data_IF_724240210175
#
_entry.id   IF_724240210175
#
_cell.length_a   1.000
_cell.length_b   1.000
_cell.length_c   1.000
_cell.angle_alpha   90.00
_cell.angle_beta   90.00
_cell.angle_gamma   90.00
#
_symmetry.space_group_name_H-M   'P 1'
#
loop_
_entity.id
_entity.type
_entity.pdbx_description
1 polymer ?
#
# COMPACT_ATOMS: atom_id res chain seq x y z
N UNK A 1 38.99 27.53 3.41
CA UNK A 1 37.83 27.80 2.82
C UNK A 1 37.57 25.92 3.03
N UNK A 2 36.74 25.86 3.82
CA UNK A 2 36.12 24.25 3.61
C UNK A 2 35.30 24.36 2.59
N UNK A 3 35.53 23.50 1.67
CA UNK A 3 34.77 22.71 0.44
C UNK A 3 33.14 22.46 0.58
N UNK A 4 32.40 23.17 0.48
CA UNK A 4 30.96 22.42 1.33
C UNK A 4 30.68 21.20 0.06
N UNK A 5 30.58 20.08 0.36
CA UNK A 5 30.80 19.26 0.03
C UNK A 5 29.03 18.48 -0.39
N UNK A 6 28.24 19.42 0.08
CA UNK A 6 26.98 19.22 -0.27
C UNK A 6 26.14 20.06 -1.22
N UNK A 7 24.96 19.34 -2.53
CA UNK A 7 24.48 20.12 -3.05
C UNK A 7 23.18 21.47 -2.72
N UNK A 8 23.26 22.14 -4.16
CA UNK A 8 21.90 23.14 -3.87
C UNK A 8 21.25 22.71 -3.75
N UNK A 9 20.73 21.75 -3.72
CA UNK A 9 19.29 21.00 -3.16
C UNK A 9 19.34 20.66 -1.75
N UNK A 10 20.40 20.39 -1.43
CA UNK A 10 20.43 20.08 0.19
C UNK A 10 20.67 21.36 1.09
N UNK A 11 21.09 22.53 0.19
CA UNK A 11 21.33 23.68 1.49
C UNK A 11 19.96 23.88 1.15
N UNK A 12 19.24 24.33 -0.38
CA UNK A 12 18.11 24.84 0.06
C UNK A 12 17.32 23.95 1.01
N UNK A 13 17.28 22.43 1.13
CA UNK A 13 16.66 21.60 2.12
C UNK A 13 16.80 22.29 3.85
N UNK A 14 18.28 22.16 4.08
CA UNK A 14 18.68 22.75 5.05
C UNK A 14 18.00 24.30 5.76
N UNK A 15 18.06 25.16 4.53
CA UNK A 15 17.72 26.89 5.10
C UNK A 15 15.90 26.34 5.00
N UNK A 16 15.32 25.77 4.60
CA UNK A 16 13.96 25.56 4.54
C UNK A 16 13.77 24.95 6.13
N UNK A 17 14.57 23.78 6.04
CA UNK A 17 14.19 23.15 7.40
C UNK A 17 14.34 23.96 8.83
N UNK A 18 15.29 24.73 8.81
CA UNK A 18 15.67 25.97 9.37
C UNK A 18 14.80 26.98 9.70
N UNK A 19 14.46 27.65 8.88
CA UNK A 19 13.19 28.69 8.87
C UNK A 19 12.01 28.23 9.35
N UNK A 20 11.75 26.94 9.08
CA UNK A 20 10.75 26.35 9.62
C UNK A 20 10.34 26.43 10.70
N UNK A 21 11.73 25.58 11.40
CA UNK A 21 12.27 25.38 12.98
C UNK A 21 11.95 26.73 14.35
N UNK A 22 12.70 27.64 13.10
CA UNK A 22 12.55 29.32 14.55
C UNK A 22 11.07 28.82 14.05
N UNK A 23 10.29 29.22 13.73
CA UNK A 23 8.87 29.92 13.66
C UNK A 23 8.15 28.91 14.55
N UNK A 24 8.67 27.77 15.19
CA UNK A 24 8.28 27.11 16.39
C UNK A 24 9.05 27.12 18.00
N UNK A 25 10.08 27.38 17.60
CA UNK A 25 11.74 27.64 18.11
C UNK A 25 12.23 29.07 18.60
N UNK A 26 11.98 29.93 19.67
CA UNK A 26 12.56 30.82 19.17
C UNK A 26 13.79 31.28 19.98
N UNK A 27 14.41 30.07 20.70
CA UNK A 27 15.98 29.78 20.81
C UNK A 27 16.65 29.46 19.53
N UNK A 28 15.69 28.84 18.05
CA UNK A 28 16.25 29.18 17.06
C UNK A 28 16.98 30.73 16.29
N UNK A 29 17.83 31.12 17.12
CA UNK A 29 18.30 32.16 16.37
C UNK A 29 19.03 32.28 14.30
N UNK A 30 19.14 33.48 13.96
CA UNK A 30 19.47 33.10 12.47
C UNK A 30 20.54 32.26 12.14
N UNK A 31 20.57 30.90 10.95
CA UNK A 31 21.65 30.05 10.61
C UNK A 31 22.94 30.81 10.43
N UNK A 32 24.07 30.49 10.55
CA UNK A 32 25.33 30.71 10.17
C UNK A 32 25.43 29.74 8.67
N UNK A 33 25.99 30.19 7.48
CA UNK A 33 26.77 29.66 6.63
C UNK A 33 27.15 27.90 6.97
N UNK A 34 28.19 28.30 7.91
CA UNK A 34 28.78 26.70 8.27
C UNK A 34 28.14 25.74 8.79
N UNK A 35 26.85 26.10 9.45
CA UNK A 35 25.60 25.39 10.21
C UNK A 35 24.61 24.67 8.97
N UNK A 36 24.16 25.49 8.10
CA UNK A 36 23.72 25.27 7.09
C UNK A 36 24.31 24.31 6.07
N UNK A 37 25.38 24.50 6.21
CA UNK A 37 26.09 23.58 5.56
C UNK A 37 26.51 21.96 6.23
N UNK A 38 26.44 22.03 7.87
CA UNK A 38 26.98 20.96 8.17
C UNK A 38 25.38 20.21 7.71
N UNK A 39 24.46 20.70 7.67
CA UNK A 39 22.95 20.12 8.06
C UNK A 39 23.15 19.84 6.65
N UNK A 40 23.03 20.52 5.40
CA UNK A 40 23.06 20.03 4.19
C UNK A 40 23.72 18.86 3.65
N UNK A 41 24.97 18.73 3.69
CA UNK A 41 26.13 17.12 3.91
C UNK A 41 24.85 16.04 4.75
N UNK A 42 24.67 16.26 5.81
CA UNK A 42 23.66 14.98 6.16
C UNK A 42 22.41 15.27 5.69
N UNK A 43 21.84 15.99 4.87
CA UNK A 43 20.62 15.79 4.01
C UNK A 43 21.18 15.35 2.99
N UNK A 44 22.31 15.24 1.82
CA UNK A 44 22.75 14.77 0.87
C UNK A 44 23.03 13.72 0.93
N UNK A 45 23.58 13.15 2.47
CA UNK A 45 23.79 11.36 2.45
C UNK A 45 22.39 11.03 2.27
N UNK A 46 21.49 11.23 2.25
CA UNK A 46 20.20 10.62 1.96
C UNK A 46 19.21 11.26 0.95
N UNK A 47 19.72 12.22 0.49
CA UNK A 47 18.68 12.51 -0.60
C UNK A 47 17.25 13.17 -0.45
N UNK A 48 17.40 13.69 1.06
CA UNK A 48 15.99 14.15 1.30
C UNK A 48 15.52 15.43 0.71
N UNK A 49 14.10 15.26 0.64
CA UNK A 49 13.60 16.32 -0.28
C UNK A 49 12.90 17.51 0.38
N UNK A 50 12.60 18.46 0.33
CA UNK A 50 12.01 19.45 1.40
C UNK A 50 11.10 19.60 2.34
N UNK A 51 9.76 19.29 1.11
CA UNK A 51 8.61 18.56 1.76
C UNK A 51 8.74 17.39 3.03
N UNK A 52 10.02 16.54 2.76
CA UNK A 52 10.02 15.45 4.09
C UNK A 52 10.82 15.99 5.30
N UNK A 53 11.64 17.40 4.81
CA UNK A 53 11.99 18.03 6.50
C UNK A 53 11.25 18.91 7.10
N UNK A 54 10.47 19.55 5.74
CA UNK A 54 9.65 20.50 6.75
C UNK A 54 8.47 19.84 7.19
N UNK A 55 8.27 18.31 6.64
CA UNK A 55 7.29 18.01 7.96
C UNK A 55 7.81 17.24 9.10
N UNK A 56 9.15 16.90 8.76
CA UNK A 56 10.25 16.25 9.71
C UNK A 56 9.94 17.31 10.72
N UNK A 57 10.24 18.72 10.47
CA UNK A 57 10.35 20.12 11.39
C UNK A 57 8.94 19.69 12.25
N UNK A 58 7.93 19.66 11.56
CA UNK A 58 6.42 19.71 12.28
C UNK A 58 6.32 18.83 12.90
N UNK A 59 6.64 17.50 12.75
CA UNK A 59 6.45 16.35 13.72
C UNK A 59 7.20 16.37 14.67
N UNK A 60 8.40 16.70 14.90
CA UNK A 60 9.81 17.05 15.67
C UNK A 60 8.60 18.08 16.80
N UNK A 61 8.36 19.37 17.04
CA UNK A 61 7.72 20.03 17.77
C UNK A 61 6.04 19.93 18.21
N UNK A 62 5.45 19.07 17.14
CA UNK A 62 4.35 18.26 17.71
C UNK A 62 4.29 17.14 18.79
N UNK A 63 5.52 16.72 19.02
CA UNK A 63 6.19 15.56 19.74
C UNK A 63 6.35 16.28 21.11
N UNK A 64 6.45 15.58 22.39
CA UNK A 64 6.61 15.91 23.64
C UNK A 64 8.02 16.13 23.68
N UNK A 65 8.79 17.54 23.20
CA UNK A 65 9.76 17.63 23.13
C UNK A 65 11.10 18.14 24.76
N UNK A 66 10.41 18.69 25.60
CA UNK A 66 10.58 18.66 26.86
C UNK A 66 11.22 20.18 26.64
N UNK A 67 10.64 21.14 25.92
CA UNK A 67 10.97 22.02 25.16
C UNK A 67 13.16 22.14 24.86
N UNK A 68 13.37 20.95 24.64
CA UNK A 68 14.43 20.71 23.68
C UNK A 68 14.28 21.64 22.31
N UNK A 69 15.53 21.92 21.68
CA UNK A 69 15.68 22.53 20.32
C UNK A 69 16.05 21.30 19.51
N UNK A 70 15.52 21.40 18.22
CA UNK A 70 15.93 20.57 17.21
C UNK A 70 17.25 20.32 16.65
N UNK A 71 17.57 19.11 16.75
CA UNK A 71 19.03 18.95 16.24
C UNK A 71 18.79 18.36 15.08
N UNK A 72 20.00 18.00 14.23
CA UNK A 72 19.82 17.50 12.90
C UNK A 72 19.82 15.99 12.80
N UNK A 73 20.08 15.46 13.64
CA UNK A 73 20.08 14.37 14.27
C UNK A 73 18.55 13.57 14.30
N UNK A 74 17.63 14.83 15.02
CA UNK A 74 15.79 14.93 15.81
C UNK A 74 15.46 14.65 14.02
N UNK A 75 16.27 15.60 13.29
CA UNK A 75 15.57 15.97 11.87
C UNK A 75 15.60 14.93 10.88
N UNK A 76 16.45 14.44 11.04
CA UNK A 76 17.04 13.04 10.00
C UNK A 76 16.43 12.35 10.46
N UNK A 77 15.93 11.95 11.60
CA UNK A 77 15.17 10.87 12.19
C UNK A 77 13.71 11.10 11.62
N UNK A 78 13.10 11.93 11.77
CA UNK A 78 11.53 12.12 11.32
C UNK A 78 11.13 12.17 10.11
N UNK A 79 12.45 13.01 9.15
CA UNK A 79 12.17 13.25 7.90
C UNK A 79 12.33 11.72 6.93
N UNK A 80 13.29 10.73 7.67
CA UNK A 80 13.23 9.98 6.78
C UNK A 80 12.12 8.79 7.35
N UNK A 81 11.41 8.81 8.82
CA UNK A 81 10.02 8.54 8.87
C UNK A 81 9.08 8.69 7.97
N UNK A 82 8.57 10.07 7.21
CA UNK A 82 7.97 10.81 6.94
C UNK A 82 8.30 10.22 5.50
N UNK A 83 9.27 9.76 4.53
CA UNK A 83 9.56 9.19 3.17
C UNK A 83 8.76 8.41 3.35
N UNK A 84 9.16 6.94 4.46
CA UNK A 84 9.23 5.37 4.64
C UNK A 84 7.29 5.40 4.63
N UNK A 85 6.57 6.60 5.04
CA UNK A 85 5.04 6.70 5.29
C UNK A 85 4.77 6.72 3.99
N UNK A 86 5.08 7.91 3.65
CA UNK A 86 4.49 8.03 1.94
C UNK A 86 4.94 6.99 0.99
N UNK A 87 6.00 6.26 1.26
CA UNK A 87 6.14 5.57 -0.01
C UNK A 87 5.18 3.79 0.46
N UNK A 88 5.01 3.71 1.40
CA UNK A 88 4.34 3.06 2.22
C UNK A 88 2.75 3.40 1.79
N UNK A 89 2.58 4.64 1.91
CA UNK A 89 1.01 4.82 1.19
C UNK A 89 0.69 4.99 0.05
N UNK A 90 1.64 5.60 -0.92
CA UNK A 90 1.84 5.42 -2.54
C UNK A 90 1.37 4.18 -2.92
N UNK A 91 2.32 2.76 -2.20
CA UNK A 91 1.95 1.50 -2.40
C UNK A 91 0.72 1.36 -2.13
N UNK A 92 0.47 1.50 -0.89
CA UNK A 92 -1.03 0.97 -0.75
C UNK A 92 -1.79 1.34 -1.70
N UNK A 93 -2.06 2.90 -1.93
CA UNK A 93 -2.81 3.29 -3.08
C UNK A 93 -2.83 2.92 -3.97
N UNK A 94 -1.85 1.97 -4.81
CA UNK A 94 -1.50 1.63 -6.28
C UNK A 94 -2.14 -0.38 -5.82
N UNK A 95 -1.76 -0.50 -5.05
CA UNK A 95 -2.70 -2.00 -4.41
C UNK A 95 -4.65 -1.97 -4.46
N UNK A 96 -4.67 -0.87 -3.73
CA UNK A 96 -6.20 -0.19 -3.66
C UNK A 96 -6.64 0.21 -4.93
N UNK A 97 -5.92 0.77 -6.33
CA UNK A 97 -6.27 1.10 -7.25
C UNK A 97 -6.21 -0.02 -8.33
N UNK A 98 -5.11 -0.96 -8.27
CA UNK A 98 -5.23 -2.41 -8.79
C UNK A 98 -6.39 -3.44 -8.46
N UNK A 99 -6.20 -3.33 -6.94
CA UNK A 99 -7.90 -3.77 -6.68
C UNK A 99 -8.98 -3.83 -7.18
N UNK A 100 -9.24 -2.47 -7.34
CA UNK A 100 -10.58 -1.72 -7.83
C UNK A 100 -11.17 -2.20 -9.40
N UNK A 101 -9.58 -1.70 -10.26
CA UNK A 101 -9.71 -1.97 -11.75
C UNK A 101 -10.17 -3.65 -12.01
N UNK A 102 -10.00 -4.73 -10.82
CA UNK A 102 -10.72 -6.06 -11.09
C UNK A 102 -12.04 -6.13 -11.02
N UNK A 103 -12.88 -6.52 -12.41
CA UNK A 103 -14.33 -7.12 -12.21
C UNK A 103 -14.62 -7.50 -11.26
N UNK A 104 -15.83 -7.04 -10.76
CA UNK A 104 -16.64 -7.72 -9.39
C UNK A 104 -17.38 -8.66 -9.98
N UNK A 105 -16.73 -10.19 -9.28
CA UNK A 105 -17.54 -11.00 -9.05
C UNK A 105 -16.25 -12.13 -9.29
N UNK A 106 -16.18 -12.79 -7.94
CA UNK A 106 -15.19 -13.73 -7.37
C UNK A 106 -14.95 -14.39 -5.76
N UNK A 107 -15.13 -15.62 -5.70
CA UNK A 107 -15.04 -15.83 -4.11
C UNK A 107 -13.63 -15.52 -3.68
N UNK A 108 -13.62 -15.26 -2.54
CA UNK A 108 -12.46 -14.98 -1.42
C UNK A 108 -11.18 -14.21 -1.93
N UNK A 109 -11.33 -13.37 -2.39
CA UNK A 109 -10.08 -12.23 -3.01
C UNK A 109 -9.40 -13.01 -4.18
N UNK A 110 -9.55 -13.93 -4.83
CA UNK A 110 -8.88 -14.29 -6.51
C UNK A 110 -9.69 -13.93 -7.56
N UNK A 111 -8.86 -13.32 -8.59
CA UNK A 111 -9.54 -12.36 -9.61
C UNK A 111 -10.42 -13.10 -10.68
N UNK A 112 -10.80 -14.30 -10.88
CA UNK A 112 -11.81 -15.40 -11.23
C UNK A 112 -12.85 -15.19 -11.13
N UNK A 113 -13.29 -14.06 -12.52
CA UNK A 113 -14.99 -13.93 -12.62
C UNK A 113 -15.77 -15.35 -12.98
N UNK A 114 -16.43 -15.50 -11.76
CA UNK A 114 -17.31 -16.62 -11.67
C UNK A 114 -18.45 -16.88 -12.98
N UNK A 115 -18.37 -15.89 -13.67
CA UNK A 115 -19.10 -16.00 -15.31
C UNK A 115 -18.18 -16.46 -16.23
N UNK A 116 -18.83 -17.61 -17.23
CA UNK A 116 -18.05 -17.46 -18.12
C UNK A 116 -18.17 -18.90 -18.52
N UNK A 117 -17.47 -19.09 -20.15
CA UNK A 117 -17.70 -20.36 -20.52
C UNK A 117 -17.14 -21.63 -19.54
N UNK A 118 -17.97 -22.15 -19.07
CA UNK A 118 -17.38 -23.76 -17.77
C UNK A 118 -16.28 -24.11 -17.88
N UNK A 119 -15.18 -24.28 -16.84
CA UNK A 119 -14.96 -25.09 -16.86
C UNK A 119 -15.20 -26.48 -16.28
N UNK A 120 -15.37 -27.57 -17.29
CA UNK A 120 -16.21 -28.83 -16.79
C UNK A 120 -14.72 -29.53 -16.35
N UNK A 121 -13.95 -29.23 -16.24
CA UNK A 121 -12.53 -30.16 -15.45
C UNK A 121 -13.12 -29.74 -13.65
N UNK A 122 -13.29 -28.39 -13.56
CA UNK A 122 -14.01 -28.51 -11.84
C UNK A 122 -15.39 -28.79 -11.53
N UNK A 123 -16.10 -29.44 -12.72
CA UNK A 123 -17.39 -29.74 -12.54
C UNK A 123 -17.50 -31.69 -12.63
N UNK A 124 -15.97 -31.95 -12.87
CA UNK A 124 -15.98 -33.84 -12.91
C UNK A 124 -15.29 -34.01 -11.68
N UNK A 125 -15.02 -32.89 -10.82
CA UNK A 125 -14.65 -32.94 -9.19
C UNK A 125 -15.71 -34.03 -8.36
N UNK A 126 -15.07 -34.99 -7.70
CA UNK A 126 -16.08 -35.58 -6.91
C UNK A 126 -17.96 -36.25 -8.09
N UNK A 127 -17.38 -35.81 -9.26
CA UNK A 127 -18.58 -36.46 -10.10
C UNK A 127 -19.88 -34.86 -9.89
N UNK A 128 -19.21 -33.99 -9.51
CA UNK A 128 -20.32 -32.99 -9.15
C UNK A 128 -20.80 -33.09 -10.21
N UNK A 129 -20.55 -33.14 -11.86
CA UNK A 129 -21.23 -32.93 -12.81
C UNK A 129 -22.28 -34.02 -13.23
N UNK A 130 -22.92 -34.86 -12.75
CA UNK A 130 -23.38 -36.09 -12.44
C UNK A 130 -24.56 -36.26 -12.01
N UNK A 131 -24.65 -34.90 -10.80
CA UNK A 131 -25.82 -34.73 -10.04
C UNK A 131 -26.97 -33.51 -9.99
N UNK A 132 -27.73 -33.35 -9.70
CA UNK A 132 -28.72 -31.74 -9.77
C UNK A 132 -28.09 -30.89 -8.50
N UNK A 133 -27.65 -29.68 -9.07
CA UNK A 133 -27.49 -28.98 -7.83
C UNK A 133 -28.41 -28.38 -7.18
N UNK A 134 -28.19 -28.76 -5.84
CA UNK A 134 -28.88 -28.28 -4.19
C UNK A 134 -29.11 -26.69 -4.27
N UNK A 135 -27.90 -26.32 -4.98
CA UNK A 135 -28.02 -24.29 -4.81
C UNK A 135 -29.12 -23.76 -5.78
N UNK A 136 -28.41 -24.33 -7.36
CA UNK A 136 -28.79 -23.28 -8.56
C UNK A 136 -29.56 -24.32 -9.14
N UNK A 137 -30.18 -25.52 -8.91
CA UNK A 137 -31.23 -26.76 -9.49
C UNK A 137 -30.36 -26.81 -10.73
N UNK A 138 -29.17 -26.55 -11.32
CA UNK A 138 -28.76 -26.96 -12.37
C UNK A 138 -28.91 -28.61 -12.59
N UNK A 139 -29.31 -29.00 -13.82
CA UNK A 139 -29.27 -30.72 -13.88
C UNK A 139 -27.68 -31.08 -14.38
N UNK A 140 -27.99 -32.95 -14.08
CA UNK A 140 -26.44 -33.18 -14.17
C UNK A 140 -26.60 -32.87 -15.82
N UNK A 141 -24.67 -32.56 -16.16
CA UNK A 141 -24.13 -32.47 -17.62
C UNK A 141 -24.64 -30.95 -17.57
N UNK A 142 -25.28 -29.93 -16.77
CA UNK A 142 -24.92 -28.99 -17.18
C UNK A 142 -24.36 -28.24 -16.48
N UNK A 143 -23.68 -26.78 -16.53
CA UNK A 143 -23.06 -26.12 -15.71
C UNK A 143 -24.08 -25.20 -15.03
N UNK A 144 -23.55 -24.72 -13.61
CA UNK A 144 -23.82 -24.07 -12.66
C UNK A 144 -24.35 -22.43 -13.26
N UNK A 145 -25.81 -22.11 -12.58
CA UNK A 145 -26.33 -21.28 -13.18
C UNK A 145 -26.04 -19.94 -12.15
N UNK A 146 -25.95 -18.69 -12.49
CA UNK A 146 -25.68 -17.77 -11.20
C UNK A 146 -27.03 -17.10 -11.66
N UNK A 147 -26.80 -16.18 -10.54
CA UNK A 147 -28.85 -15.34 -9.89
C UNK A 147 -29.04 -14.68 -11.21
N UNK A 148 -28.21 -14.38 -11.87
CA UNK A 148 -28.40 -13.51 -13.32
C UNK A 148 -28.55 -14.35 -14.94
N UNK A 149 -28.69 -15.80 -14.54
CA UNK A 149 -29.57 -16.74 -15.43
C UNK A 149 -28.12 -17.14 -16.26
N UNK A 150 -26.54 -16.62 -16.02
CA UNK A 150 -25.68 -16.68 -16.76
C UNK A 150 -24.78 -18.26 -16.31
N UNK A 151 -24.28 -18.65 -17.30
CA UNK A 151 -23.24 -19.86 -16.69
C UNK A 151 -22.54 -19.58 -15.86
N UNK A 152 -22.01 -20.39 -14.94
CA UNK A 152 -20.99 -20.27 -13.89
C UNK A 152 -19.39 -21.20 -14.55
N UNK A 153 -18.36 -20.59 -14.37
CA UNK A 153 -17.18 -20.89 -14.63
C UNK A 153 -16.37 -22.20 -13.71
N UNK A 154 -17.16 -22.43 -12.40
CA UNK A 154 -17.43 -23.47 -11.88
C UNK A 154 -18.06 -23.89 -11.00
N UNK A 155 -18.45 -25.13 -10.41
CA UNK A 155 -19.89 -25.41 -10.10
C UNK A 155 -19.95 -24.71 -8.36
N UNK A 156 -21.39 -24.46 -8.23
CA UNK A 156 -21.59 -24.05 -6.76
C UNK A 156 -20.94 -24.95 -5.77
N UNK A 157 -20.40 -24.03 -5.05
CA UNK A 157 -19.84 -24.85 -3.10
C UNK A 157 -21.29 -26.19 -2.66
N UNK A 158 -22.00 -26.20 -2.91
CA UNK A 158 -23.15 -26.62 -2.81
C UNK A 158 -23.37 -28.33 -3.49
N UNK A 159 -22.95 -28.20 -4.30
CA UNK A 159 -22.71 -29.71 -5.79
C UNK A 159 -21.61 -29.86 -5.30
N UNK A 160 -20.26 -29.28 -4.94
CA UNK A 160 -18.92 -30.14 -5.03
C UNK A 160 -18.76 -30.79 -3.70
N UNK A 161 -19.59 -30.29 -2.21
CA UNK A 161 -19.52 -30.33 -1.09
C UNK A 161 -20.12 -32.15 -0.93
N UNK A 162 -21.16 -32.19 -1.68
CA UNK A 162 -22.57 -33.47 -1.72
C UNK A 162 -21.63 -35.15 -1.25
N UNK A 163 -22.22 -35.63 -1.01
CA UNK A 163 -21.58 -37.15 -0.89
C UNK A 163 -21.60 -37.58 -2.29
N UNK A 164 -20.33 -38.01 -2.68
CA UNK A 164 -19.94 -38.72 -4.13
C UNK A 164 -20.51 -40.00 -3.79
N UNK A 165 -21.53 -39.85 -5.46
CA UNK A 165 -22.37 -40.91 -5.88
C UNK A 165 -21.26 -42.31 -5.80
N UNK A 166 -21.34 -43.34 -4.79
CA UNK A 166 -20.30 -44.80 -5.26
C UNK A 166 -21.26 -45.03 -6.69
N UNK A 167 -20.55 -45.11 -7.83
CA UNK A 167 -20.51 -45.59 -8.91
C UNK A 167 -20.54 -47.30 -8.68
N UNK A 168 -21.22 -48.04 -7.77
CA UNK A 168 -20.91 -49.46 -8.06
C UNK A 168 -21.11 -49.88 -9.11
N UNK A 169 -19.85 -50.87 -9.95
CA UNK A 169 -19.39 -50.62 -10.91
C UNK A 169 -20.66 -52.09 -11.35
#
# INVERSE_FOLDING_TARGET
MNEIAASHSAMRGAAAAWSRARIYDDKLGDPDNARLAAWAESIERWRLEVPDLVEGVNRYYEGCTDGRTIGIGDLMHHAREIRRQRAETEKAAEEHAAAAALPPGGYSGLPINAQGKPVWAAYDINGAIDRPCPRCHAEPQCACITSWGGAQKIPCKARLNDKPITRTA
#
